data_IF_980554240058
#
_entry.id   IF_980554240058
#
_cell.length_a   1.000
_cell.length_b   1.000
_cell.length_c   1.000
_cell.angle_alpha   90.00
_cell.angle_beta   90.00
_cell.angle_gamma   90.00
#
_symmetry.space_group_name_H-M   'P 1'
#
loop_
_entity.id
_entity.type
_entity.pdbx_description
1 polymer ?
#
# COMPACT_ATOMS: atom_id res chain seq x y z
N UNK A 1 -11.73 -50.87 58.17
CA UNK A 1 -10.81 -51.78 57.05
C UNK A 1 -10.94 -51.07 55.81
N UNK A 2 -11.71 -49.75 55.59
CA UNK A 2 -12.65 -49.39 54.79
C UNK A 2 -12.04 -47.77 54.32
N UNK A 3 -11.04 -47.37 54.21
CA UNK A 3 -10.78 -46.37 53.87
C UNK A 3 -9.77 -45.87 52.76
N UNK A 4 -9.35 -46.86 52.37
CA UNK A 4 -8.09 -46.87 50.93
C UNK A 4 -8.91 -46.64 49.52
N UNK A 5 -9.59 -46.91 49.45
CA UNK A 5 -10.55 -47.27 47.53
C UNK A 5 -11.05 -45.65 47.39
N UNK A 6 -11.15 -44.56 48.68
CA UNK A 6 -11.82 -43.36 48.49
C UNK A 6 -10.88 -42.04 47.42
N UNK A 7 -10.02 -42.66 48.50
CA UNK A 7 -8.45 -41.84 47.83
C UNK A 7 -7.95 -42.16 46.35
N UNK A 8 -7.62 -43.24 45.91
CA UNK A 8 -7.26 -43.40 44.70
C UNK A 8 -8.41 -42.57 43.54
N UNK A 9 -9.39 -43.02 43.60
CA UNK A 9 -10.37 -42.44 42.71
C UNK A 9 -10.32 -40.91 42.29
N UNK A 10 -9.89 -40.24 43.59
CA UNK A 10 -9.98 -38.60 43.88
C UNK A 10 -8.85 -38.25 43.07
N UNK A 11 -7.21 -39.45 43.28
CA UNK A 11 -6.29 -39.02 42.60
C UNK A 11 -6.07 -39.13 41.13
N UNK A 12 -7.15 -40.06 40.51
CA UNK A 12 -7.17 -40.92 38.78
C UNK A 12 -7.81 -39.69 38.50
N UNK A 13 -9.31 -38.94 38.97
CA UNK A 13 -9.46 -37.84 38.41
C UNK A 13 -9.31 -36.82 38.58
N UNK A 14 -8.41 -36.69 39.06
CA UNK A 14 -7.21 -35.13 39.20
C UNK A 14 -6.40 -35.31 37.95
N UNK A 15 -5.84 -36.60 37.70
CA UNK A 15 -4.91 -36.62 36.75
C UNK A 15 -5.42 -36.11 35.31
N UNK A 16 -6.96 -37.33 35.58
CA UNK A 16 -7.59 -36.89 34.01
C UNK A 16 -8.33 -35.54 33.86
N UNK A 17 -8.43 -34.55 34.84
CA UNK A 17 -9.18 -33.33 34.57
C UNK A 17 -7.87 -32.46 34.39
N UNK A 18 -6.64 -32.64 34.39
CA UNK A 18 -5.22 -32.32 34.21
C UNK A 18 -4.95 -32.37 33.24
N UNK A 19 -4.70 -33.28 32.79
CA UNK A 19 -4.77 -34.04 31.00
C UNK A 19 -5.15 -33.62 30.03
N UNK A 20 -6.83 -33.41 30.76
CA UNK A 20 -8.09 -32.90 29.84
C UNK A 20 -7.57 -31.28 29.57
N UNK A 21 -7.32 -30.23 30.66
CA UNK A 21 -6.79 -29.15 30.14
C UNK A 21 -5.72 -28.61 29.67
N UNK A 22 -4.79 -29.62 29.69
CA UNK A 22 -3.35 -29.87 29.12
C UNK A 22 -3.83 -30.11 27.44
N UNK A 23 -4.81 -30.90 26.90
CA UNK A 23 -5.11 -30.95 25.29
C UNK A 23 -6.29 -29.85 25.26
N UNK A 24 -6.78 -29.33 25.57
CA UNK A 24 -7.85 -28.25 25.64
C UNK A 24 -6.80 -27.02 25.17
N UNK A 25 -5.36 -26.84 25.75
CA UNK A 25 -4.08 -25.65 25.71
C UNK A 25 -3.76 -26.01 24.29
N UNK A 26 -3.68 -27.28 23.92
CA UNK A 26 -2.80 -27.33 22.58
C UNK A 26 -3.48 -27.54 21.16
N UNK A 27 -5.23 -27.15 21.82
CA UNK A 27 -6.26 -26.91 20.21
C UNK A 27 -5.71 -25.69 19.67
N UNK A 28 -5.13 -24.22 20.72
CA UNK A 28 -4.85 -22.94 20.56
C UNK A 28 -3.47 -22.87 19.17
N UNK A 29 -2.76 -23.63 19.45
CA UNK A 29 -2.01 -23.41 18.07
C UNK A 29 -2.41 -23.49 16.77
N UNK A 30 -3.28 -22.74 16.42
CA UNK A 30 -3.73 -22.79 15.33
C UNK A 30 -2.95 -21.68 14.37
N UNK A 31 -2.04 -22.10 13.73
CA UNK A 31 -1.00 -21.63 13.00
C UNK A 31 -1.53 -20.35 12.48
N UNK A 32 -0.46 -19.31 13.18
CA UNK A 32 -0.87 -17.79 12.69
C UNK A 32 -0.72 -17.84 11.25
N UNK A 33 -1.20 -17.28 10.74
CA UNK A 33 -1.37 -17.15 8.89
C UNK A 33 0.16 -16.24 9.00
N UNK A 34 1.49 -16.79 8.04
CA UNK A 34 2.51 -15.85 8.12
C UNK A 34 2.53 -15.48 6.59
N UNK A 35 2.02 -16.50 6.00
CA UNK A 35 1.56 -16.28 4.57
C UNK A 35 0.21 -16.07 3.84
N UNK A 36 0.40 -15.75 2.48
CA UNK A 36 -0.92 -15.14 1.78
C UNK A 36 -0.43 -14.58 0.81
N UNK A 37 -1.92 -14.20 0.34
CA UNK A 37 -1.96 -12.67 -1.01
C UNK A 37 -3.15 -12.29 0.16
N UNK A 38 -3.46 -10.88 -0.45
CA UNK A 38 -4.33 -9.91 -0.42
C UNK A 38 -4.63 -9.01 -0.91
N UNK A 39 -5.89 -9.05 -1.50
CA UNK A 39 -6.31 -8.06 -2.61
C UNK A 39 -6.76 -6.69 -1.69
N UNK A 40 -5.82 -5.58 -2.39
CA UNK A 40 -6.60 -4.04 -2.27
C UNK A 40 -7.16 -3.48 -3.01
N UNK A 41 -7.87 -2.52 -2.83
CA UNK A 41 -8.90 -1.73 -3.75
C UNK A 41 -8.22 -0.26 -3.20
N UNK A 42 -7.23 0.71 -4.22
CA UNK A 42 -7.01 2.08 -3.91
C UNK A 42 -8.15 3.03 -4.46
N UNK A 43 -8.85 4.19 -3.98
CA UNK A 43 -9.19 4.94 -4.11
C UNK A 43 -8.73 6.53 -3.49
N UNK A 44 -8.57 7.33 -4.59
CA UNK A 44 -7.94 8.25 -4.77
C UNK A 44 -8.69 9.27 -5.29
N UNK A 45 -9.16 10.50 -4.60
CA UNK A 45 -9.51 11.69 -4.96
C UNK A 45 -8.92 12.57 -6.11
N UNK A 46 -9.53 12.84 -6.72
CA UNK A 46 -8.62 13.75 -8.22
C UNK A 46 -9.43 15.47 -8.10
N UNK A 47 -7.97 15.72 -7.76
CA UNK A 47 -8.18 17.57 -7.41
C UNK A 47 -7.91 18.09 -8.64
N UNK A 48 -8.77 18.21 -9.60
CA UNK A 48 -8.41 18.91 -11.27
C UNK A 48 -8.65 20.54 -11.14
N UNK A 49 -8.44 21.72 -11.23
CA UNK A 49 -8.34 22.80 -10.68
C UNK A 49 -8.16 23.49 -12.24
N UNK A 50 -9.10 23.47 -13.37
CA UNK A 50 -9.08 23.89 -15.08
C UNK A 50 -9.71 25.29 -14.56
N UNK A 51 -8.77 26.61 -14.81
CA UNK A 51 -8.76 27.43 -14.84
C UNK A 51 -9.80 28.20 -15.31
N UNK A 52 -10.25 27.67 -16.90
CA UNK A 52 -11.43 28.39 -17.39
C UNK A 52 -12.67 27.76 -18.08
N UNK A 53 -12.38 26.52 -17.71
CA UNK A 53 -13.71 25.65 -18.48
C UNK A 53 -14.24 24.71 -17.30
N UNK A 54 -15.35 25.23 -16.88
CA UNK A 54 -16.20 24.27 -15.82
C UNK A 54 -16.99 23.06 -16.32
N UNK A 55 -17.05 23.27 -17.73
CA UNK A 55 -17.35 22.42 -18.29
C UNK A 55 -16.72 20.70 -18.66
N UNK A 56 -16.07 21.11 -18.74
CA UNK A 56 -14.82 19.98 -18.81
C UNK A 56 -14.37 19.29 -16.75
N UNK A 57 -14.38 20.01 -15.99
CA UNK A 57 -14.18 19.54 -14.66
C UNK A 57 -15.44 19.17 -14.30
N UNK A 58 -16.32 19.14 -15.17
CA UNK A 58 -17.52 18.33 -14.66
C UNK A 58 -17.88 17.19 -15.19
N UNK A 59 -17.06 16.80 -16.23
CA UNK A 59 -16.76 15.56 -16.89
C UNK A 59 -15.82 14.47 -16.61
N UNK A 60 -15.41 15.07 -15.72
CA UNK A 60 -13.77 14.20 -15.10
C UNK A 60 -14.72 13.76 -14.02
N UNK A 61 -14.07 11.94 -13.90
CA UNK A 61 -14.24 11.54 -12.14
C UNK A 61 -13.74 12.26 -10.95
N UNK A 62 -14.22 12.20 -10.29
CA UNK A 62 -13.85 13.30 -8.90
C UNK A 62 -13.04 11.68 -8.17
N UNK A 63 -12.84 10.77 -8.33
CA UNK A 63 -12.17 9.47 -7.91
C UNK A 63 -12.08 8.55 -8.84
N UNK A 64 -10.57 8.33 -8.57
CA UNK A 64 -10.22 6.94 -9.38
C UNK A 64 -9.98 6.20 -8.42
N UNK A 65 -9.93 4.61 -8.65
CA UNK A 65 -10.09 3.26 -8.09
C UNK A 65 -9.28 2.17 -9.42
N UNK A 66 -7.88 1.53 -8.32
CA UNK A 66 -7.29 1.02 -8.43
C UNK A 66 -7.03 -0.07 -7.62
N UNK A 67 -6.90 -1.78 -8.24
CA UNK A 67 -6.60 -2.81 -7.50
C UNK A 67 -5.28 -3.18 -7.66
N UNK A 68 -4.60 -3.38 -6.60
CA UNK A 68 -3.57 -3.97 -6.12
C UNK A 68 -3.48 -5.53 -5.58
N UNK A 69 -2.04 -6.14 -5.26
CA UNK A 69 -1.63 -7.45 -4.78
C UNK A 69 -0.73 -7.43 -4.41
N UNK A 70 -0.89 -7.79 -3.17
CA UNK A 70 0.29 -7.80 -2.21
C UNK A 70 0.16 -9.61 -1.66
N UNK A 71 1.46 -10.07 -1.96
CA UNK A 71 1.69 -11.64 -1.76
C UNK A 71 3.00 -11.56 -0.68
N UNK A 72 2.71 -12.10 0.15
CA UNK A 72 3.49 -11.91 1.63
C UNK A 72 3.96 -13.38 1.71
N UNK A 73 5.00 -13.75 2.00
CA UNK A 73 5.90 -15.28 3.01
C UNK A 73 7.00 -14.61 3.20
N UNK A 74 7.61 -15.74 3.95
CA UNK A 74 9.13 -15.73 4.57
C UNK A 74 9.85 -14.55 5.16
N UNK A 75 9.22 -14.06 5.79
CA UNK A 75 9.09 -12.33 6.31
C UNK A 75 9.28 -11.54 5.29
N UNK A 76 8.98 -11.59 4.02
CA UNK A 76 8.97 -11.00 2.50
C UNK A 76 7.78 -10.95 1.79
N UNK A 77 7.83 -9.65 1.40
CA UNK A 77 6.45 -9.20 0.64
C UNK A 77 6.88 -9.12 -1.08
N UNK A 78 5.75 -8.97 -1.77
CA UNK A 78 5.51 -8.15 -3.06
C UNK A 78 4.59 -7.44 -3.22
N UNK A 79 4.26 -6.06 -3.78
CA UNK A 79 3.32 -5.17 -3.69
C UNK A 79 3.25 -5.24 -5.70
N UNK A 80 2.27 -5.01 -5.82
CA UNK A 80 2.06 -4.91 -7.27
C UNK A 80 0.45 -4.37 -8.11
N UNK A 81 0.13 -3.97 -9.11
CA UNK A 81 -0.70 -4.07 -9.30
C UNK A 81 -1.80 -5.02 -9.93
N UNK A 82 -2.52 -5.50 -9.41
CA UNK A 82 -3.61 -6.76 -9.57
C UNK A 82 -4.03 -6.35 -11.69
N UNK A 83 -3.76 -7.69 -12.08
CA UNK A 83 -3.59 -7.68 -13.55
C UNK A 83 -5.52 -7.76 -13.70
N UNK A 84 -6.21 -6.70 -13.36
CA UNK A 84 -7.72 -6.75 -14.12
C UNK A 84 -7.66 -5.96 -15.01
N UNK A 85 -8.06 -6.80 -16.44
CA UNK A 85 -8.17 -6.49 -17.60
C UNK A 85 -9.20 -5.59 -17.65
N UNK A 86 -10.02 -5.34 -16.65
CA UNK A 86 -10.93 -3.69 -16.88
C UNK A 86 -10.42 -2.33 -16.07
N UNK A 87 -9.53 -2.08 -16.41
CA UNK A 87 -9.16 -1.11 -15.72
C UNK A 87 -8.27 0.36 -16.99
N UNK A 88 -8.79 -0.44 -18.00
CA UNK A 88 -9.03 0.51 -19.05
C UNK A 88 -9.92 1.23 -18.89
N UNK A 89 -10.34 2.45 -18.58
CA UNK A 89 -11.46 3.43 -17.91
C UNK A 89 -11.07 4.62 -19.74
N UNK A 90 -11.54 4.16 -20.19
CA UNK A 90 -11.42 4.87 -21.75
C UNK A 90 -12.78 6.17 -21.07
N UNK A 91 -12.25 7.21 -21.14
CA UNK A 91 -12.95 8.58 -20.68
C UNK A 91 -13.04 9.05 -22.03
N UNK A 92 -14.28 9.32 -23.11
CA UNK A 92 -14.20 9.91 -24.16
C UNK A 92 -16.16 9.98 -24.56
N UNK A 93 -16.17 11.14 -24.77
CA UNK A 93 -17.28 11.81 -25.42
C UNK A 93 -17.26 12.56 -26.40
N UNK A 94 -17.32 12.89 -27.76
CA UNK A 94 -17.29 13.44 -28.68
C UNK A 94 -15.65 13.58 -29.23
N UNK A 95 -15.42 12.48 -29.97
CA UNK A 95 -13.73 12.22 -30.74
C UNK A 95 -12.36 11.91 -29.14
N UNK A 96 -12.24 12.69 -28.48
CA UNK A 96 -11.65 12.51 -27.50
C UNK A 96 -11.38 11.52 -26.85
N UNK A 97 -10.18 10.40 -26.61
CA UNK A 97 -10.26 9.62 -25.86
C UNK A 97 -9.32 10.03 -24.99
N UNK A 98 -9.31 10.44 -23.74
CA UNK A 98 -8.30 10.52 -22.52
C UNK A 98 -8.24 8.95 -21.78
N UNK A 99 -6.79 8.54 -22.07
CA UNK A 99 -6.33 7.41 -21.07
C UNK A 99 -5.69 7.88 -20.22
N UNK A 100 -6.19 8.07 -19.02
CA UNK A 100 -5.70 7.96 -17.92
C UNK A 100 -4.44 6.91 -16.97
N UNK A 101 -3.45 6.90 -17.91
CA UNK A 101 -2.57 5.78 -17.05
C UNK A 101 -1.96 6.71 -15.42
N UNK A 102 -2.18 5.95 -13.99
CA UNK A 102 -2.45 6.42 -12.70
C UNK A 102 -0.60 6.16 -12.39
N UNK A 103 -0.21 6.91 -11.23
CA UNK A 103 0.95 7.00 -11.07
C UNK A 103 1.14 5.71 -10.62
N UNK A 104 2.46 4.74 -10.76
CA UNK A 104 3.15 3.68 -9.92
C UNK A 104 2.08 2.29 -10.43
N UNK A 105 1.60 2.28 -11.90
CA UNK A 105 0.24 1.07 -12.62
C UNK A 105 1.74 -0.18 -12.87
N UNK A 106 2.25 0.58 -12.91
CA UNK A 106 3.65 -0.46 -13.65
C UNK A 106 5.08 -0.82 -12.54
N UNK A 107 4.34 -0.15 -11.20
CA UNK A 107 5.54 -0.19 -10.01
C UNK A 107 4.96 -1.76 -9.17
N UNK A 108 6.53 -2.06 -8.91
CA UNK A 108 6.86 -2.90 -8.25
C UNK A 108 7.52 -3.15 -6.82
N UNK A 109 7.06 -3.12 -5.46
CA UNK A 109 7.49 -3.51 -4.54
C UNK A 109 8.46 -4.42 -3.92
N UNK A 110 9.12 -5.15 -3.93
CA UNK A 110 9.56 -5.72 -2.65
C UNK A 110 10.36 -5.60 -1.16
N UNK A 111 9.74 -6.11 -0.25
CA UNK A 111 10.37 -6.13 1.01
C UNK A 111 10.57 -6.80 1.68
N UNK A 112 12.40 -6.96 2.33
CA UNK A 112 12.63 -8.15 3.05
C UNK A 112 12.45 -7.07 4.81
N UNK A 113 11.76 -7.99 5.38
CA UNK A 113 11.50 -7.04 6.68
C UNK A 113 12.45 -7.88 7.48
N UNK A 114 13.47 -8.92 7.38
CA UNK A 114 14.48 -9.37 7.97
C UNK A 114 15.80 -8.34 8.05
N UNK A 115 15.83 -7.26 6.86
CA UNK A 115 16.75 -6.84 6.55
C UNK A 115 16.51 -5.30 6.93
N UNK A 116 15.11 -4.62 6.66
CA UNK A 116 14.57 -3.83 6.82
C UNK A 116 14.68 -3.15 5.66
N UNK A 117 14.35 -3.74 4.21
CA UNK A 117 14.72 -3.01 3.06
C UNK A 117 13.78 -3.90 2.36
N UNK A 118 13.61 -2.36 1.17
CA UNK A 118 12.77 -2.23 0.07
C UNK A 118 13.51 -2.27 -1.26
N UNK A 119 13.21 -2.58 -2.38
CA UNK A 119 13.17 -2.47 -3.49
C UNK A 119 12.40 -2.78 -4.63
N UNK A 120 12.16 -1.39 -4.99
CA UNK A 120 10.98 -1.06 -6.08
C UNK A 120 11.42 -0.90 -7.33
N UNK A 121 10.55 -1.70 -8.20
CA UNK A 121 10.73 -1.26 -9.32
C UNK A 121 9.79 0.19 -10.02
N UNK A 122 10.37 0.98 -10.56
CA UNK A 122 9.41 1.93 -11.13
C UNK A 122 9.56 2.05 -12.65
N UNK A 123 8.62 2.42 -13.09
CA UNK A 123 8.83 2.85 -14.61
C UNK A 123 8.35 4.21 -14.66
N UNK A 124 9.40 5.23 -15.58
CA UNK A 124 9.31 6.69 -16.10
C UNK A 124 9.25 7.04 -16.97
N UNK A 125 8.41 7.13 -17.80
CA UNK A 125 8.05 7.06 -19.23
C UNK A 125 8.39 6.01 -19.62
N UNK A 126 9.26 5.88 -20.85
CA UNK A 126 9.96 4.42 -21.07
C UNK A 126 11.05 3.62 -20.49
N UNK A 127 11.34 4.17 -19.69
CA UNK A 127 12.79 3.87 -19.10
C UNK A 127 12.15 3.37 -17.31
N UNK A 128 12.57 2.10 -17.17
CA UNK A 128 12.68 0.96 -15.79
C UNK A 128 14.04 1.57 -15.31
N UNK A 129 13.59 1.69 -13.79
CA UNK A 129 14.73 1.99 -12.94
C UNK A 129 14.09 1.14 -11.52
N UNK A 130 15.57 0.67 -10.22
CA UNK A 130 15.68 0.09 -9.70
C UNK A 130 15.85 0.74 -8.60
N UNK A 131 14.82 1.13 -7.56
CA UNK A 131 14.73 2.22 -6.63
C UNK A 131 15.61 1.19 -5.38
N UNK A 132 16.51 1.19 -4.63
CA UNK A 132 16.60 0.26 -3.33
C UNK A 132 16.51 1.39 -1.96
N UNK A 133 16.23 1.01 -1.00
CA UNK A 133 15.81 2.01 -0.14
C UNK A 133 15.70 1.12 1.79
N UNK A 134 16.15 2.02 2.77
CA UNK A 134 15.57 1.03 3.93
C UNK A 134 14.16 1.52 4.10
N UNK A 135 13.72 -0.03 5.03
CA UNK A 135 12.10 0.72 5.15
C UNK A 135 12.12 1.63 6.47
N UNK A 136 11.59 3.05 6.01
CA UNK A 136 11.91 3.76 7.32
C UNK A 136 10.52 3.98 8.16
N UNK A 137 10.81 4.49 9.28
CA UNK A 137 9.80 4.04 10.39
C UNK A 137 8.85 5.39 10.72
N UNK A 138 8.06 5.49 10.61
CA UNK A 138 7.04 6.71 11.43
C UNK A 138 6.59 6.68 12.92
N UNK A 139 6.54 7.49 13.10
CA UNK A 139 6.17 7.40 15.02
C UNK A 139 4.73 7.35 15.05
N UNK A 140 4.32 6.05 14.94
CA UNK A 140 2.97 5.13 15.21
C UNK A 140 2.58 5.91 16.48
N UNK A 141 0.93 6.04 16.95
CA UNK A 141 0.37 6.23 17.83
C UNK A 141 -0.45 4.98 17.79
N UNK A 142 -1.02 4.32 18.95
CA UNK A 142 -2.00 3.49 18.87
C UNK A 142 -3.23 4.22 19.31
N UNK A 143 -4.01 4.41 19.49
CA UNK A 143 -5.23 5.28 19.49
C UNK A 143 -6.72 4.47 20.54
N UNK A 144 -5.97 3.09 20.48
CA UNK A 144 -7.05 1.59 21.86
C UNK A 144 -8.61 1.56 20.94
N UNK A 145 -8.61 2.64 20.07
CA UNK A 145 -9.92 1.93 18.79
C UNK A 145 -9.70 0.69 18.15
N UNK A 146 -10.74 0.09 18.26
CA UNK A 146 -10.59 -1.65 17.73
C UNK A 146 -12.00 -1.80 16.79
N UNK A 147 -11.66 -2.67 15.23
CA UNK A 147 -13.20 -2.95 14.59
C UNK A 147 -12.71 -4.40 14.06
N UNK A 148 -13.88 -4.39 13.21
CA UNK A 148 -13.36 -5.98 12.89
C UNK A 148 -13.16 -5.81 11.10
N UNK A 149 -12.38 -6.02 10.21
CA UNK A 149 -12.57 -5.96 9.15
C UNK A 149 -12.13 -7.65 8.46
N UNK A 150 -13.03 -8.36 7.65
CA UNK A 150 -13.02 -9.05 6.71
C UNK A 150 -12.75 -10.69 7.80
N UNK A 151 -13.32 -10.27 8.84
CA UNK A 151 -12.96 -11.37 10.35
C UNK A 151 -12.11 -11.17 10.98
N UNK A 152 -11.42 -10.04 10.96
CA UNK A 152 -10.19 -10.27 11.45
C UNK A 152 -10.39 -8.73 12.76
N UNK A 153 -10.34 -9.10 14.02
CA UNK A 153 -9.70 -7.99 14.50
C UNK A 153 -8.91 -6.69 14.42
N UNK A 154 -9.38 -5.64 14.03
CA UNK A 154 -8.05 -4.88 13.84
C UNK A 154 -7.81 -3.40 15.04
N UNK A 155 -6.95 -2.86 15.12
CA UNK A 155 -6.12 -1.76 16.11
C UNK A 155 -6.12 -0.85 15.32
N UNK A 156 -6.69 0.37 15.37
CA UNK A 156 -6.22 1.75 14.86
C UNK A 156 -4.71 1.98 15.33
N UNK A 157 -3.90 2.73 14.72
CA UNK A 157 -2.82 3.70 14.74
C UNK A 157 -2.70 4.65 13.75
N UNK A 158 -2.17 6.05 14.45
CA UNK A 158 -2.44 7.11 13.58
C UNK A 158 -0.60 7.37 13.81
N UNK A 159 0.03 8.16 12.42
CA UNK A 159 1.04 9.24 12.54
C UNK A 159 1.26 10.08 11.52
N UNK A 160 2.27 10.37 11.50
CA UNK A 160 2.22 11.72 10.69
C UNK A 160 3.30 11.47 10.04
N UNK A 161 3.68 11.91 8.42
CA UNK A 161 4.71 11.98 7.43
C UNK A 161 4.67 12.98 6.71
N UNK A 162 6.05 13.78 7.01
CA UNK A 162 6.27 14.87 6.11
C UNK A 162 6.84 14.24 4.74
N UNK A 163 6.08 15.16 3.79
CA UNK A 163 6.66 14.77 2.49
C UNK A 163 6.75 16.24 2.01
N UNK A 164 7.55 16.18 0.53
CA UNK A 164 7.30 17.18 0.00
C UNK A 164 6.86 17.22 -1.62
N UNK A 165 5.84 18.46 -1.43
CA UNK A 165 5.16 18.46 -2.46
C UNK A 165 5.18 19.75 -3.36
N UNK A 166 4.97 19.52 -4.64
CA UNK A 166 5.27 20.26 -5.78
C UNK A 166 4.51 21.06 -5.70
N UNK A 167 4.51 22.66 -5.47
CA UNK A 167 3.40 23.26 -5.94
C UNK A 167 4.11 24.58 -7.50
N UNK A 168 3.03 24.16 -7.92
CA UNK A 168 2.78 25.22 -9.12
C UNK A 168 2.30 26.34 -9.08
N UNK A 169 2.35 27.61 -9.20
CA UNK A 169 1.71 28.96 -9.35
C UNK A 169 2.13 29.49 -10.77
N UNK A 170 1.03 30.01 -11.05
CA UNK A 170 0.77 30.58 -12.70
C UNK A 170 0.84 32.18 -12.55
N UNK A 171 2.16 32.97 -12.65
CA UNK A 171 2.22 34.79 -12.43
C UNK A 171 2.52 35.12 -13.42
N UNK A 172 1.54 36.10 -14.11
CA UNK A 172 1.89 36.86 -15.23
C UNK A 172 2.57 35.93 -16.50
N UNK A 173 1.96 34.70 -16.65
CA UNK A 173 2.29 33.56 -17.67
C UNK A 173 3.70 32.82 -17.49
N UNK A 174 4.18 33.26 -15.97
CA UNK A 174 5.19 32.54 -15.83
C UNK A 174 4.94 31.27 -15.00
N UNK A 175 5.23 29.74 -15.49
CA UNK A 175 5.01 28.70 -13.92
C UNK A 175 6.21 28.80 -13.30
N UNK A 176 5.93 29.08 -12.09
CA UNK A 176 7.06 28.73 -11.29
C UNK A 176 6.48 27.68 -10.31
N UNK A 177 7.85 26.72 -9.89
CA UNK A 177 7.36 25.30 -9.15
C UNK A 177 8.26 25.58 -7.97
N UNK A 178 7.49 25.48 -6.76
CA UNK A 178 7.98 25.29 -5.47
C UNK A 178 7.95 24.06 -4.90
N UNK A 179 8.69 23.42 -4.14
CA UNK A 179 8.68 22.51 -3.36
C UNK A 179 8.30 22.90 -1.96
N UNK A 180 7.11 22.49 -1.71
CA UNK A 180 6.92 22.98 0.04
C UNK A 180 6.51 21.83 0.95
N UNK A 181 6.75 21.95 2.27
CA UNK A 181 6.64 21.01 3.22
C UNK A 181 5.44 20.40 2.94
N UNK A 182 5.14 18.98 3.30
CA UNK A 182 3.17 18.74 3.39
C UNK A 182 3.38 18.19 4.49
N UNK A 183 2.56 17.95 5.33
CA UNK A 183 2.42 17.27 6.31
C UNK A 183 1.19 16.48 6.39
N UNK A 184 1.33 14.88 5.88
CA UNK A 184 0.55 13.88 5.67
C UNK A 184 -0.16 12.88 6.71
N UNK A 185 -1.46 13.37 6.97
CA UNK A 185 -1.65 12.44 8.77
C UNK A 185 -2.31 10.71 8.01
N UNK A 186 -1.86 9.93 8.69
CA UNK A 186 -1.81 8.52 8.20
C UNK A 186 -2.69 7.71 8.69
N UNK A 187 -3.62 6.97 8.99
CA UNK A 187 -4.44 6.40 9.66
C UNK A 187 -4.47 4.54 9.10
N UNK A 188 -3.99 3.54 10.07
CA UNK A 188 -3.79 2.45 9.26
C UNK A 188 -4.72 1.52 10.77
N UNK A 189 -5.57 0.34 9.99
CA UNK A 189 -5.82 -0.74 10.32
C UNK A 189 -5.32 -1.58 10.37
N UNK A 190 -4.99 -2.47 11.56
CA UNK A 190 -3.88 -3.62 10.84
C UNK A 190 -4.38 -4.29 12.61
N UNK A 191 -4.39 -6.07 12.02
CA UNK A 191 -4.50 -7.18 12.70
C UNK A 191 -2.70 -8.13 13.05
N UNK A 192 -3.00 -8.17 14.63
CA UNK A 192 -2.29 -9.02 14.78
C UNK A 192 -2.47 -10.62 14.76
N UNK A 193 -3.88 -11.08 14.16
CA UNK A 193 -3.86 -12.41 13.29
C UNK A 193 -3.49 -12.82 12.32
N UNK A 194 -2.59 -11.81 11.63
CA UNK A 194 -1.64 -12.27 10.59
C UNK A 194 -0.43 -11.23 10.93
N UNK A 195 0.64 -11.96 11.50
CA UNK A 195 1.70 -11.54 12.17
C UNK A 195 2.49 -10.52 11.29
N UNK A 196 2.23 -10.45 10.21
CA UNK A 196 3.08 -9.83 9.17
C UNK A 196 2.97 -8.48 8.84
N UNK A 197 4.24 -7.59 9.19
CA UNK A 197 4.54 -6.06 8.88
C UNK A 197 4.47 -6.19 7.61
N UNK A 198 2.98 -5.88 6.92
CA UNK A 198 2.77 -6.00 6.00
C UNK A 198 1.49 -5.01 5.21
N UNK A 199 1.46 -4.65 3.87
CA UNK A 199 0.55 -3.41 3.93
C UNK A 199 0.55 -2.55 2.57
N UNK A 200 -0.48 -1.62 2.33
CA UNK A 200 -0.16 -0.38 1.36
C UNK A 200 0.71 0.41 2.16
N UNK A 201 1.92 1.18 1.27
CA UNK A 201 2.54 2.48 1.27
C UNK A 201 3.59 1.98 2.81
N UNK A 202 3.19 1.72 3.83
CA UNK A 202 4.05 1.68 5.51
C UNK A 202 4.26 -0.02 5.15
N UNK A 203 5.14 -0.64 4.77
CA UNK A 203 4.95 -1.66 5.13
C UNK A 203 6.49 -1.73 6.01
N UNK A 204 6.79 -2.81 7.00
CA UNK A 204 7.48 -2.88 7.76
C UNK A 204 7.39 -1.95 9.33
N UNK A 205 6.33 -1.38 9.49
CA UNK A 205 6.26 -0.68 10.44
C UNK A 205 5.00 -0.77 12.01
N UNK A 206 4.55 -1.55 11.48
CA UNK A 206 3.08 -1.96 12.24
C UNK A 206 3.37 -3.71 12.60
N UNK A 207 2.83 -4.03 13.74
CA UNK A 207 2.72 -5.80 14.16
C UNK A 207 1.85 -6.78 13.72
N UNK A 208 1.89 -6.93 12.21
CA UNK A 208 0.90 -7.25 12.07
C UNK A 208 0.11 -6.99 10.19
N UNK A 209 -0.55 -7.00 9.86
CA UNK A 209 -1.36 -6.83 8.19
C UNK A 209 -2.42 -5.51 8.37
N UNK A 210 -1.63 -4.46 7.79
CA UNK A 210 -3.00 -3.49 7.82
C UNK A 210 -3.90 -3.67 6.70
N UNK A 211 -4.93 -3.92 6.86
CA UNK A 211 -6.12 -4.28 5.94
C UNK A 211 -7.36 -3.15 5.50
N UNK A 212 -6.95 -1.56 6.25
CA UNK A 212 -6.78 -0.40 5.63
C UNK A 212 -6.06 0.86 6.47
N UNK A 213 -5.79 1.88 5.24
CA UNK A 213 -4.99 2.75 5.24
C UNK A 213 -5.54 3.76 4.95
N UNK A 214 -5.85 4.91 5.40
CA UNK A 214 -5.99 6.47 5.05
C UNK A 214 -5.20 7.03 4.99
N UNK A 215 -5.22 8.20 4.24
CA UNK A 215 -3.78 9.57 4.20
C UNK A 215 -4.65 10.23 3.71
N UNK A 216 -4.80 11.31 4.66
CA UNK A 216 -4.75 12.89 4.55
C UNK A 216 -6.68 12.76 4.51
N UNK A 217 -7.56 12.29 5.59
CA UNK A 217 -8.40 12.27 5.15
C UNK A 217 -9.74 11.87 4.30
N UNK A 218 -8.98 10.25 3.27
CA UNK A 218 -9.80 9.92 2.75
C UNK A 218 -9.04 10.29 1.40
N UNK A 219 -8.19 11.64 0.96
CA UNK A 219 -7.56 11.52 -0.32
C UNK A 219 -7.16 10.50 -1.06
N UNK A 220 -6.46 9.85 -0.21
CA UNK A 220 -6.02 8.05 -0.63
C UNK A 220 -6.56 7.58 0.20
N UNK A 221 -7.57 5.91 0.07
CA UNK A 221 -8.27 5.22 0.80
C UNK A 221 -7.12 3.85 0.19
N UNK A 222 -6.53 2.93 0.95
CA UNK A 222 -6.59 1.08 0.50
C UNK A 222 -7.31 0.63 1.48
N UNK A 223 -7.75 -0.26 1.12
CA UNK A 223 -9.17 -1.23 1.59
C UNK A 223 -8.70 -2.49 1.43
N UNK A 224 -8.33 -3.36 1.95
CA UNK A 224 -8.51 -4.76 1.65
C UNK A 224 -9.64 -5.67 1.21
N UNK A 225 -9.96 -6.07 0.20
CA UNK A 225 -11.07 -6.08 -0.22
C UNK A 225 -10.75 -8.37 -0.12
N UNK A 226 -10.22 -8.74 -0.60
CA UNK A 226 -9.82 -10.24 0.41
C UNK A 226 -8.83 -10.85 0.49
N UNK A 227 -8.60 -11.82 1.25
CA UNK A 227 -7.57 -12.34 2.19
C UNK A 227 -7.57 -13.80 2.19
N UNK A 228 -6.40 -14.37 0.99
CA UNK A 228 -6.05 -15.99 0.95
C UNK A 228 -5.06 -16.00 1.57
N UNK A 229 -5.21 -17.19 1.97
CA UNK A 229 -3.88 -18.14 2.73
C UNK A 229 -3.03 -18.78 1.32
N UNK A 230 -3.54 -19.06 0.18
CA UNK A 230 -3.03 -19.45 -0.52
C UNK A 230 -1.77 -18.25 -1.49
N UNK A 231 -0.36 -18.70 -1.69
CA UNK A 231 0.31 -18.07 -2.13
C UNK A 231 1.30 -19.20 -2.99
N UNK A 232 1.86 -18.48 -3.81
CA UNK A 232 3.07 -19.07 -4.90
C UNK A 232 4.67 -18.28 -4.20
N UNK A 233 4.92 -18.68 -3.11
CA UNK A 233 5.97 -17.90 -2.67
C UNK A 233 7.02 -17.81 -3.64
N UNK A 234 7.57 -18.39 -4.62
CA UNK A 234 8.17 -18.65 -5.85
C UNK A 234 8.17 -17.33 -6.80
N UNK A 235 6.84 -16.61 -6.74
CA UNK A 235 6.47 -15.39 -7.17
C UNK A 235 7.32 -14.38 -6.21
N UNK A 236 7.75 -14.06 -5.01
CA UNK A 236 8.01 -13.29 -3.89
C UNK A 236 9.64 -12.93 -4.40
N UNK A 237 9.35 -12.05 -5.76
CA UNK A 237 11.00 -11.85 -5.81
C UNK A 237 11.25 -10.40 -6.16
N UNK A 238 12.96 -10.45 -6.13
CA UNK A 238 12.99 -9.11 -6.02
C UNK A 238 13.12 -8.61 -7.41
N UNK A 239 12.55 -7.26 -8.02
CA UNK A 239 12.95 -7.02 -9.26
C UNK A 239 13.98 -6.52 -9.31
N UNK A 240 14.41 -7.22 -10.97
CA UNK A 240 16.04 -6.30 -11.26
C UNK A 240 16.43 -5.86 -12.82
N UNK A 241 14.78 -5.50 -13.45
CA UNK A 241 15.05 -4.89 -14.70
C UNK A 241 14.80 -3.49 -14.48
N UNK A 242 16.13 -2.89 -14.77
CA UNK A 242 16.27 -1.32 -14.75
C UNK A 242 17.50 -0.78 -14.45
N UNK A 243 17.63 0.32 -14.56
CA UNK A 243 18.93 0.92 -14.20
C UNK A 243 18.60 1.12 -12.10
N UNK A 244 20.00 0.46 -11.59
CA UNK A 244 19.95 0.90 -10.28
C UNK A 244 19.97 2.22 -9.79
N UNK A 245 19.83 2.40 -8.97
CA UNK A 245 19.54 4.25 -8.37
C UNK A 245 19.36 3.97 -7.01
N UNK A 246 19.88 5.06 -6.33
CA UNK A 246 19.18 5.67 -4.65
C UNK A 246 18.12 6.44 -5.27
N UNK A 247 17.07 6.53 -4.07
CA UNK A 247 16.02 7.41 -4.22
C UNK A 247 16.59 8.95 -4.55
N UNK A 248 17.60 9.69 -3.87
CA UNK A 248 17.34 10.58 -4.47
C UNK A 248 18.22 10.76 -5.70
N UNK A 249 18.99 10.13 -6.70
CA UNK A 249 19.25 9.49 -7.94
C UNK A 249 17.93 9.46 -8.97
N UNK A 250 16.78 8.79 -8.15
CA UNK A 250 15.93 8.18 -9.25
C UNK A 250 14.85 9.50 -9.00
N UNK A 251 14.67 10.75 -7.92
CA UNK A 251 14.68 11.61 -8.22
C UNK A 251 15.10 12.80 -9.30
N UNK A 252 16.32 12.71 -9.02
CA UNK A 252 17.23 13.77 -9.99
C UNK A 252 16.70 13.54 -11.33
N UNK A 253 16.76 12.11 -11.66
CA UNK A 253 16.48 11.87 -12.97
C UNK A 253 15.02 11.90 -13.34
N UNK A 254 14.00 12.32 -12.45
CA UNK A 254 12.30 12.05 -12.91
C UNK A 254 12.72 13.67 -12.69
N UNK A 255 13.17 14.74 -12.13
CA UNK A 255 13.06 16.10 -12.33
C UNK A 255 13.52 16.22 -13.85
N UNK A 256 14.99 15.92 -14.34
CA UNK A 256 15.28 16.07 -15.70
C UNK A 256 14.16 15.76 -16.72
N UNK A 257 13.62 14.47 -16.71
CA UNK A 257 12.89 13.94 -17.49
C UNK A 257 11.88 15.12 -17.94
N UNK A 258 10.84 15.51 -16.73
CA UNK A 258 10.07 16.77 -16.77
C UNK A 258 10.50 17.92 -17.21
N UNK A 259 11.79 18.21 -16.67
CA UNK A 259 12.70 19.41 -17.61
C UNK A 259 12.29 19.58 -19.11
N UNK A 260 13.17 18.04 -19.74
CA UNK A 260 13.02 18.33 -20.79
C UNK A 260 11.70 18.47 -22.12
N UNK A 261 10.66 17.75 -20.87
CA UNK A 261 9.07 17.42 -21.63
C UNK A 261 8.51 18.58 -21.66
N UNK A 262 9.38 19.53 -20.30
CA UNK A 262 8.35 20.80 -21.08
C UNK A 262 9.07 22.30 -21.97
N UNK A 263 10.60 21.68 -21.76
CA UNK A 263 11.25 22.39 -23.05
C UNK A 263 10.52 22.18 -24.24
N UNK A 264 10.10 20.63 -24.34
CA UNK A 264 9.99 20.41 -25.98
C UNK A 264 8.39 20.32 -26.12
N UNK A 265 7.56 20.86 -25.04
CA UNK A 265 6.08 21.60 -25.06
C UNK A 265 5.84 22.72 -25.52
N UNK A 266 7.06 23.79 -25.19
CA UNK A 266 7.21 25.05 -25.69
C UNK A 266 7.79 24.99 -26.90
N UNK A 267 8.22 24.40 -27.70
CA UNK A 267 8.93 24.37 -28.86
C UNK A 267 7.67 24.15 -29.82
N UNK A 268 6.89 23.58 -29.83
CA UNK A 268 5.81 23.14 -30.60
C UNK A 268 4.36 23.99 -30.45
N UNK A 269 3.68 25.30 -30.89
CA UNK A 269 2.81 24.98 -30.71
C UNK A 269 1.58 24.76 -30.86
N UNK A 270 1.39 23.56 -30.45
CA UNK A 270 -0.19 22.84 -30.80
C UNK A 270 -0.91 22.39 -29.34
N UNK A 271 -1.66 22.64 -29.44
CA UNK A 271 -2.61 22.36 -27.90
C UNK A 271 -2.51 20.43 -27.97
N UNK A 272 -2.11 19.94 -27.21
CA UNK A 272 -1.88 18.63 -26.77
C UNK A 272 -1.88 19.07 -25.14
N UNK A 273 -3.06 18.58 -24.49
CA UNK A 273 -2.83 18.64 -22.77
C UNK A 273 -2.36 17.44 -22.58
N UNK A 274 -1.42 16.66 -22.00
CA UNK A 274 -1.14 15.63 -21.73
C UNK A 274 -1.41 16.13 -20.14
N UNK A 275 -2.49 15.66 -19.45
CA UNK A 275 -2.31 15.52 -18.00
C UNK A 275 -1.74 14.12 -17.37
N UNK A 276 -0.28 14.08 -17.24
CA UNK A 276 -0.19 12.71 -16.01
C UNK A 276 0.09 13.10 -14.60
N UNK A 277 -0.69 12.89 -13.58
CA UNK A 277 -1.06 12.90 -12.57
C UNK A 277 0.21 12.18 -11.88
#
# INVERSE_FOLDING_TARGET
MWHSSFDLKSKSMRKTALACMWLLFVTLLWGQQKEGTVVYERTMQMQLRINDDNAIEQMLPKTRTDKFELTFGNNQSLWKHADDDDNNEEFGGGGMQIRMVGPGQNDVLFCDFNIARGVEQRELFDKKFVVEDSLHKLNWKLTGESQTLLGHPCQKATAQRISQRMQMTIDNGKMERKEVADTNTIVAWFTSDIPVSAGPEVQGQLPGLILSLDINDGRMVYKALEISPKVDLASIKEPTKGKKVTPAQFNDERNKMMEEMQKNNQGNGGNRIIIRN
#
